data_IF_623318515678
#
_entry.id   IF_623318515678
#
_cell.length_a   1.000
_cell.length_b   1.000
_cell.length_c   1.000
_cell.angle_alpha   90.00
_cell.angle_beta   90.00
_cell.angle_gamma   90.00
#
_symmetry.space_group_name_H-M   'P 1'
#
loop_
_entity.id
_entity.type
_entity.pdbx_description
1 polymer ?
#
# COMPACT_ATOMS: atom_id res chain seq x y z
N UNK A 1 11.55 53.18 26.71
CA UNK A 1 10.79 52.40 26.15
C UNK A 1 9.64 51.92 26.66
N UNK A 2 8.32 52.30 25.87
CA UNK A 2 6.95 52.42 26.84
C UNK A 2 6.57 50.84 27.07
N UNK A 3 5.76 50.66 28.30
CA UNK A 3 5.53 48.96 28.89
C UNK A 3 5.05 48.39 27.88
N UNK A 4 4.70 49.07 26.77
CA UNK A 4 3.64 48.35 25.69
C UNK A 4 4.82 47.98 24.88
N UNK A 5 6.22 48.26 24.67
CA UNK A 5 6.47 48.21 23.80
C UNK A 5 8.01 46.72 24.32
N UNK A 6 8.05 46.70 25.60
CA UNK A 6 8.43 45.84 26.61
C UNK A 6 7.43 44.31 26.50
N UNK A 7 6.27 44.11 26.85
CA UNK A 7 5.42 43.98 26.14
C UNK A 7 5.09 43.16 24.94
N UNK A 8 5.27 44.05 23.87
CA UNK A 8 5.62 43.07 22.33
C UNK A 8 6.59 42.36 22.60
N UNK A 9 7.87 43.12 22.63
CA UNK A 9 9.25 42.28 22.23
C UNK A 9 8.78 40.57 23.58
N UNK A 10 8.30 40.97 24.75
CA UNK A 10 8.27 39.47 25.11
C UNK A 10 7.41 38.54 24.64
N UNK A 11 5.90 38.94 24.03
CA UNK A 11 5.01 38.58 23.43
C UNK A 11 5.70 37.64 22.11
N UNK A 12 6.66 38.69 21.41
CA UNK A 12 7.31 37.95 20.26
C UNK A 12 8.43 36.68 20.44
N UNK A 13 9.34 36.94 21.61
CA UNK A 13 10.26 35.92 22.05
C UNK A 13 9.58 34.91 22.56
N UNK A 14 8.29 34.90 23.01
CA UNK A 14 7.19 33.35 23.43
C UNK A 14 6.82 33.18 22.16
N UNK A 15 6.17 33.66 21.29
CA UNK A 15 6.27 33.37 20.09
C UNK A 15 6.90 32.50 19.33
N UNK A 16 8.21 32.88 18.82
CA UNK A 16 9.46 32.15 18.62
C UNK A 16 9.78 31.13 19.17
N UNK A 17 9.49 30.95 20.51
CA UNK A 17 9.66 30.06 21.36
C UNK A 17 9.12 28.80 21.25
N UNK A 18 7.88 29.57 21.07
CA UNK A 18 6.61 28.32 20.77
C UNK A 18 6.68 27.34 19.39
N UNK A 19 7.33 28.45 18.24
CA UNK A 19 7.16 28.54 17.02
C UNK A 19 7.27 26.91 16.89
N UNK A 20 8.51 26.60 17.15
CA UNK A 20 8.91 24.68 16.79
C UNK A 20 7.55 23.99 17.34
N UNK A 21 7.26 23.84 18.15
CA UNK A 21 6.68 23.18 18.83
C UNK A 21 4.98 23.54 17.96
N UNK A 22 4.56 24.41 17.79
CA UNK A 22 2.95 24.85 17.04
C UNK A 22 3.38 23.84 15.53
N UNK A 23 4.61 24.19 15.43
CA UNK A 23 4.99 23.57 13.77
C UNK A 23 5.14 21.97 13.53
N UNK A 24 5.53 21.85 14.85
CA UNK A 24 6.04 20.00 14.93
C UNK A 24 3.90 19.54 15.07
N UNK A 25 3.54 20.20 15.90
CA UNK A 25 2.40 19.89 16.04
C UNK A 25 1.18 20.01 15.02
N UNK A 26 1.59 20.96 14.41
CA UNK A 26 0.52 20.82 12.84
C UNK A 26 0.42 20.16 12.15
N UNK A 27 2.12 20.11 11.75
CA UNK A 27 2.96 18.78 10.80
C UNK A 27 2.20 17.60 11.29
N UNK A 28 2.31 17.00 12.45
CA UNK A 28 1.78 16.02 13.06
C UNK A 28 0.86 15.50 13.00
N UNK A 29 -0.46 16.41 13.03
CA UNK A 29 -2.23 16.76 12.93
C UNK A 29 -1.85 17.01 11.33
N UNK A 30 -1.59 17.06 10.50
CA UNK A 30 -1.34 16.88 9.09
C UNK A 30 -1.10 15.42 8.58
N UNK A 31 -0.39 14.78 9.09
CA UNK A 31 0.28 13.26 8.55
C UNK A 31 -1.36 12.81 8.31
N UNK A 32 -1.83 12.44 7.27
CA UNK A 32 -2.68 11.95 7.41
C UNK A 32 -3.14 10.50 7.85
N UNK A 33 -4.51 11.16 8.74
CA UNK A 33 -5.10 10.20 9.14
C UNK A 33 -5.98 9.37 8.15
N UNK A 34 -6.12 8.46 8.22
CA UNK A 34 -5.93 7.29 7.22
C UNK A 34 -8.30 7.73 7.58
N UNK A 35 -8.86 8.40 6.40
CA UNK A 35 -10.21 8.50 6.89
C UNK A 35 -10.83 6.98 6.93
N UNK A 36 -10.52 6.48 7.82
CA UNK A 36 -11.87 5.09 7.62
C UNK A 36 -13.08 5.40 8.37
N UNK A 37 -14.56 5.22 7.24
CA UNK A 37 -15.60 5.55 8.38
C UNK A 37 -16.29 4.04 9.58
N UNK A 38 -15.07 3.59 9.35
CA UNK A 38 -14.58 2.81 11.04
C UNK A 38 -14.61 4.38 12.27
N UNK A 39 -13.46 5.33 11.96
CA UNK A 39 -13.48 6.07 13.33
C UNK A 39 -14.50 6.78 13.46
N UNK A 40 -15.58 6.95 12.78
CA UNK A 40 -16.60 7.95 12.80
C UNK A 40 -17.56 7.14 13.69
N UNK A 41 -17.58 5.43 13.86
CA UNK A 41 -18.24 5.01 15.02
C UNK A 41 -17.46 4.33 16.62
N UNK A 42 -17.96 4.25 17.41
CA UNK A 42 -17.29 3.89 18.59
C UNK A 42 -17.37 2.82 18.68
N UNK A 43 -16.52 1.66 19.33
CA UNK A 43 -16.62 0.17 19.48
C UNK A 43 -17.56 -0.10 20.28
N UNK A 44 -18.57 0.75 20.49
CA UNK A 44 -19.77 0.02 21.19
C UNK A 44 -20.71 -0.54 19.92
N UNK A 45 -20.60 -0.02 18.95
CA UNK A 45 -21.65 0.05 17.48
C UNK A 45 -21.70 -1.61 17.17
N UNK A 46 -22.43 -1.84 17.46
CA UNK A 46 -22.67 -3.50 17.24
C UNK A 46 -22.48 -3.97 15.59
N UNK A 47 -22.55 -2.94 14.32
CA UNK A 47 -22.23 -3.47 13.22
C UNK A 47 -20.83 -3.31 12.73
N UNK A 48 -19.91 -2.37 14.08
CA UNK A 48 -18.15 -2.63 14.01
C UNK A 48 -17.81 -3.95 14.60
N UNK A 49 -18.74 -4.36 15.21
CA UNK A 49 -18.34 -5.97 15.96
C UNK A 49 -17.92 -7.19 14.80
N UNK A 50 -19.51 -6.58 14.00
CA UNK A 50 -19.57 -7.56 13.03
C UNK A 50 -18.33 -7.50 11.45
N UNK A 51 -18.20 -6.36 11.65
CA UNK A 51 -16.79 -6.03 10.45
C UNK A 51 -16.05 -6.55 11.18
N UNK A 52 -15.71 -6.38 12.41
CA UNK A 52 -14.04 -6.68 12.82
C UNK A 52 -13.59 -8.19 12.98
N UNK A 53 -15.02 -8.75 13.03
CA UNK A 53 -15.10 -10.22 13.37
C UNK A 53 -15.18 -10.90 11.50
N UNK A 54 -15.45 -10.26 10.95
CA UNK A 54 -15.68 -10.80 9.30
C UNK A 54 -14.34 -10.09 8.79
N UNK A 55 -13.51 -9.18 8.98
CA UNK A 55 -12.45 -8.83 8.49
C UNK A 55 -11.45 -10.45 9.47
N UNK A 56 -11.34 -10.63 10.41
CA UNK A 56 -10.99 -11.30 10.90
C UNK A 56 -11.34 -12.74 10.20
N UNK A 57 -12.08 -13.60 9.75
CA UNK A 57 -11.92 -14.42 8.91
C UNK A 57 -11.91 -14.43 7.27
N UNK A 58 -11.80 -13.14 6.87
CA UNK A 58 -11.83 -13.32 5.52
C UNK A 58 -10.89 -12.07 5.02
N UNK A 59 -9.85 -11.62 5.95
CA UNK A 59 -9.04 -10.41 5.80
C UNK A 59 -9.62 -9.00 5.67
N UNK A 60 -8.50 -7.73 5.80
CA UNK A 60 -9.36 -6.22 5.17
C UNK A 60 -9.41 -6.37 4.04
N UNK A 61 -10.48 -5.78 3.47
CA UNK A 61 -10.60 -5.06 2.22
C UNK A 61 -9.93 -4.07 1.22
N UNK A 62 -8.73 -3.80 2.13
CA UNK A 62 -8.35 -2.86 1.27
C UNK A 62 -7.07 -3.36 0.54
N UNK A 63 -6.90 -3.57 -0.97
CA UNK A 63 -6.10 -3.82 -1.51
C UNK A 63 -5.56 -2.73 -2.74
N UNK A 64 -4.07 -3.14 -2.78
CA UNK A 64 -3.47 -2.04 -4.38
C UNK A 64 -3.40 -3.26 -5.16
N UNK A 65 -3.93 -3.37 -6.76
CA UNK A 65 -3.58 -3.83 -7.80
C UNK A 65 -2.53 -2.85 -8.65
N UNK A 66 -1.58 -3.83 -8.94
CA UNK A 66 -0.58 -3.04 -9.32
C UNK A 66 -0.36 -3.56 -10.95
N UNK A 67 -0.76 -2.94 -12.04
CA UNK A 67 -0.75 -2.86 -13.39
C UNK A 67 -0.39 -1.79 -14.31
N UNK A 68 -0.01 -1.88 -15.59
CA UNK A 68 0.60 -0.88 -16.18
C UNK A 68 1.02 -1.47 -17.67
N UNK A 69 0.96 -0.71 -18.45
CA UNK A 69 1.29 -0.78 -20.02
C UNK A 69 2.90 -1.72 -20.01
N UNK A 70 2.14 -2.81 -20.37
CA UNK A 70 3.82 -3.85 -20.37
C UNK A 70 3.86 -4.60 -19.07
N UNK A 71 2.69 -4.70 -18.29
CA UNK A 71 2.41 -5.67 -16.90
C UNK A 71 2.02 -6.68 -17.77
N UNK A 72 2.74 -8.08 -18.39
CA UNK A 72 2.67 -9.24 -19.00
C UNK A 72 2.90 -10.31 -18.18
N UNK A 73 2.39 -11.93 -18.34
CA UNK A 73 2.70 -13.23 -17.65
C UNK A 73 4.38 -13.04 -18.47
N UNK A 74 4.81 -12.59 -19.63
CA UNK A 74 5.68 -12.71 -20.00
C UNK A 74 6.99 -11.64 -19.59
N UNK A 75 6.78 -10.44 -18.79
CA UNK A 75 7.78 -9.87 -18.36
C UNK A 75 8.40 -10.37 -17.42
N UNK A 76 9.75 -10.45 -17.53
CA UNK A 76 10.61 -11.00 -16.60
C UNK A 76 11.04 -10.52 -14.74
N UNK A 77 10.66 -9.02 -15.59
CA UNK A 77 11.33 -7.70 -14.60
C UNK A 77 10.09 -7.95 -12.97
N UNK A 78 9.13 -8.66 -13.28
CA UNK A 78 7.61 -8.57 -12.29
C UNK A 78 8.29 -10.18 -10.86
N UNK A 79 9.21 -10.04 -11.51
CA UNK A 79 10.08 -11.45 -10.72
C UNK A 79 10.78 -10.69 -9.45
N UNK A 80 11.45 -9.70 -9.96
CA UNK A 80 12.41 -9.15 -8.61
C UNK A 80 11.55 -7.95 -8.12
N UNK A 81 10.56 -7.76 -9.12
CA UNK A 81 9.38 -6.53 -8.16
C UNK A 81 8.42 -7.57 -6.80
N UNK A 82 8.09 -8.63 -7.53
CA UNK A 82 7.37 -9.08 -6.71
C UNK A 82 8.22 -9.94 -5.65
N UNK A 83 9.30 -10.40 -5.25
CA UNK A 83 10.00 -10.36 -4.62
C UNK A 83 10.63 -9.18 -3.82
N UNK A 84 11.03 -7.76 -4.04
CA UNK A 84 11.24 -6.74 -3.37
C UNK A 84 10.31 -6.45 -2.00
N UNK A 85 8.74 -6.60 -2.88
CA UNK A 85 7.69 -6.15 -1.57
C UNK A 85 7.61 -7.73 -0.31
N UNK A 86 8.37 -8.55 -0.83
CA UNK A 86 8.12 -10.04 0.24
C UNK A 86 9.32 -9.78 1.25
N UNK A 87 10.82 -9.29 0.86
CA UNK A 87 11.91 -9.34 1.37
C UNK A 87 12.42 -7.97 1.76
N UNK A 88 11.71 -6.58 1.19
CA UNK A 88 12.34 -5.37 2.03
C UNK A 88 11.85 -5.25 3.41
N UNK A 89 12.67 -4.71 3.67
CA UNK A 89 12.42 -4.04 5.17
C UNK A 89 11.40 -2.64 5.07
N UNK A 90 11.34 -2.03 4.21
CA UNK A 90 10.70 -0.88 4.13
C UNK A 90 9.44 -1.43 4.13
N UNK A 91 8.98 -2.74 4.17
CA UNK A 91 7.84 -2.82 4.08
C UNK A 91 7.42 -3.60 5.30
N UNK A 92 8.22 -3.32 6.01
CA UNK A 92 8.14 -3.92 7.54
C UNK A 92 8.30 -3.58 9.13
N UNK A 93 7.58 -3.09 9.94
CA UNK A 93 7.53 -2.20 10.85
C UNK A 93 8.53 -2.40 11.34
N UNK A 94 8.75 -1.26 13.01
CA UNK A 94 9.31 -1.48 13.80
C UNK A 94 9.70 -2.93 15.14
N UNK A 95 9.00 -3.40 14.57
CA UNK A 95 8.77 -4.72 15.61
C UNK A 95 8.90 -5.80 14.33
N UNK A 96 9.46 -5.67 13.39
CA UNK A 96 10.15 -6.44 12.06
C UNK A 96 8.63 -7.75 11.68
N UNK A 97 7.49 -7.28 11.65
CA UNK A 97 6.43 -7.27 11.60
C UNK A 97 5.84 -7.41 9.89
N UNK A 98 5.26 -7.82 9.27
CA UNK A 98 5.09 -6.95 7.86
C UNK A 98 3.48 -6.07 7.22
N UNK A 99 3.67 -5.32 6.68
CA UNK A 99 2.98 -4.59 6.25
C UNK A 99 2.02 -4.81 5.78
N UNK A 100 2.68 -5.93 4.86
CA UNK A 100 1.32 -6.71 3.94
C UNK A 100 0.91 -8.04 4.20
N UNK A 101 -0.50 -8.43 4.17
CA UNK A 101 -1.14 -9.86 4.45
C UNK A 101 -0.53 -10.81 3.28
N UNK A 102 -0.90 -10.33 2.43
CA UNK A 102 -0.50 -10.98 1.27
C UNK A 102 -0.02 -10.44 -0.16
N UNK A 103 0.97 -10.74 -1.15
CA UNK A 103 1.90 -10.36 -2.49
C UNK A 103 1.17 -11.54 -3.18
N UNK A 104 0.23 -11.39 -4.28
CA UNK A 104 0.23 -12.07 -5.40
C UNK A 104 0.19 -11.97 -6.67
N UNK A 105 1.06 -12.68 -7.35
CA UNK A 105 1.47 -12.23 -8.50
C UNK A 105 0.94 -13.58 -9.34
N UNK A 106 0.16 -12.80 -10.82
CA UNK A 106 -0.38 -12.63 -11.80
C UNK A 106 0.60 -13.90 -12.54
N UNK A 107 1.90 -13.53 -12.99
CA UNK A 107 3.04 -14.35 -13.82
C UNK A 107 3.27 -15.32 -12.71
N UNK A 108 3.53 -15.55 -11.30
CA UNK A 108 3.62 -16.52 -10.87
C UNK A 108 2.67 -17.63 -10.79
N UNK A 109 1.28 -17.12 -10.46
CA UNK A 109 -0.03 -18.17 -10.31
C UNK A 109 0.35 -18.89 -11.68
N UNK A 110 0.45 -18.18 -13.04
CA UNK A 110 0.92 -18.42 -14.08
C UNK A 110 1.44 -20.03 -14.30
N UNK A 111 2.61 -19.45 -14.21
CA UNK A 111 3.79 -20.12 -14.03
C UNK A 111 3.73 -21.15 -13.23
N UNK A 112 3.08 -21.59 -12.01
CA UNK A 112 2.61 -22.18 -11.06
C UNK A 112 1.73 -23.34 -11.42
N UNK A 113 0.85 -23.23 -12.38
CA UNK A 113 -0.07 -24.14 -13.49
C UNK A 113 0.40 -24.30 -14.48
N UNK A 114 1.08 -24.05 -15.10
CA UNK A 114 2.22 -24.24 -15.90
C UNK A 114 3.06 -25.16 -15.74
N UNK A 115 3.38 -25.62 -14.58
CA UNK A 115 4.42 -26.45 -14.63
C UNK A 115 4.17 -27.47 -15.05
N UNK A 116 5.73 -28.36 -14.91
CA UNK A 116 5.13 -29.83 -15.14
C UNK A 116 4.74 -30.62 -14.24
N UNK A 117 3.69 -31.30 -14.33
CA UNK A 117 3.11 -32.38 -13.07
C UNK A 117 1.66 -31.98 -13.20
N UNK A 118 1.11 -30.63 -13.56
CA UNK A 118 -0.06 -30.22 -13.01
C UNK A 118 -1.16 -30.68 -14.06
N UNK A 119 -0.62 -31.14 -15.10
CA UNK A 119 -1.79 -31.82 -16.34
C UNK A 119 -2.86 -30.83 -17.05
N UNK A 120 -2.43 -29.63 -16.89
CA UNK A 120 -3.08 -28.31 -17.23
C UNK A 120 -2.32 -27.87 -18.67
N UNK A 121 -2.84 -27.94 -19.87
CA UNK A 121 -2.51 -26.81 -20.97
C UNK A 121 -2.70 -25.67 -20.76
N UNK A 122 -1.88 -24.76 -21.42
CA UNK A 122 -1.83 -23.57 -21.45
C UNK A 122 -3.15 -23.02 -21.64
N UNK A 123 -3.86 -22.91 -22.97
CA UNK A 123 -4.99 -22.46 -22.51
C UNK A 123 -6.43 -22.90 -21.83
N UNK A 124 -6.10 -24.01 -20.82
CA UNK A 124 -6.71 -24.24 -19.29
C UNK A 124 -6.72 -23.39 -18.51
N UNK A 125 -5.07 -22.67 -18.40
CA UNK A 125 -4.43 -22.08 -17.33
C UNK A 125 -4.99 -20.60 -17.79
N UNK A 126 -4.98 -20.69 -18.89
CA UNK A 126 -5.43 -18.79 -19.43
C UNK A 126 -6.76 -18.54 -19.13
N UNK A 127 -7.53 -19.67 -19.42
CA UNK A 127 -9.15 -19.51 -19.42
C UNK A 127 -9.39 -19.72 -17.85
N UNK A 128 -8.94 -20.15 -17.08
CA UNK A 128 -8.74 -20.20 -15.16
C UNK A 128 -8.54 -18.75 -14.84
N UNK A 129 -7.78 -17.92 -15.08
CA UNK A 129 -7.13 -16.94 -14.76
C UNK A 129 -7.42 -15.84 -15.73
N UNK A 130 -7.98 -15.96 -16.23
CA UNK A 130 -8.57 -14.68 -17.02
C UNK A 130 -10.20 -14.05 -16.22
N UNK A 131 -9.83 -12.68 -16.58
CA UNK A 131 -10.91 -12.27 -15.67
C UNK A 131 -10.86 -11.73 -14.59
N UNK A 132 -9.42 -12.64 -13.49
CA UNK A 132 -8.94 -12.25 -12.23
C UNK A 132 -8.01 -11.94 -12.15
N UNK A 133 -6.76 -12.64 -12.63
CA UNK A 133 -4.79 -12.04 -12.71
C UNK A 133 -4.92 -11.94 -14.63
N UNK A 134 -5.21 -12.39 -15.05
CA UNK A 134 -4.94 -12.08 -16.69
C UNK A 134 -6.36 -11.56 -16.94
N UNK A 135 -5.39 -10.53 -18.17
CA UNK A 135 -6.54 -9.75 -18.91
C UNK A 135 -7.06 -10.25 -20.10
N UNK A 136 -8.27 -9.81 -21.15
CA UNK A 136 -9.10 -10.36 -22.45
C UNK A 136 -7.95 -10.95 -23.65
N UNK A 137 -6.74 -9.99 -23.53
CA UNK A 137 -5.89 -10.50 -24.36
C UNK A 137 -4.62 -11.59 -23.94
N UNK A 138 -5.20 -12.48 -23.07
CA UNK A 138 -4.69 -13.47 -22.51
C UNK A 138 -2.83 -13.10 -22.21
N UNK A 139 -2.60 -12.10 -22.03
CA UNK A 139 -1.14 -11.41 -21.93
C UNK A 139 -1.01 -10.27 -20.54
N UNK A 140 -1.74 -9.52 -20.85
CA UNK A 140 -1.81 -8.50 -20.13
C UNK A 140 -2.11 -9.17 -17.79
N UNK A 141 -1.03 -9.11 -17.38
CA UNK A 141 -1.26 -9.41 -15.73
C UNK A 141 -1.21 -8.18 -14.48
N UNK A 142 -1.68 -8.83 -13.40
CA UNK A 142 -1.35 -8.05 -12.31
C UNK A 142 -0.81 -8.73 -11.48
N UNK A 143 -0.54 -7.65 -10.29
CA UNK A 143 0.35 -8.14 -9.07
C UNK A 143 -0.83 -7.30 -8.05
N UNK A 144 -1.23 -8.26 -7.01
CA UNK A 144 -2.78 -8.08 -5.72
C UNK A 144 -1.53 -7.58 -4.49
N UNK A 145 -2.29 -6.88 -3.93
CA UNK A 145 -1.25 -6.57 -2.53
C UNK A 145 -2.25 -6.14 -1.53
N UNK A 146 -2.24 -7.13 -0.50
CA UNK A 146 -3.25 -7.14 0.58
C UNK A 146 -2.35 -6.49 2.15
N UNK A 147 -3.07 -5.55 2.49
CA UNK A 147 -2.45 -4.62 3.93
C UNK A 147 -2.66 -5.44 4.72
N UNK A 148 -1.90 -4.93 5.74
CA UNK A 148 -2.69 -5.77 7.13
C UNK A 148 -2.87 -4.30 7.69
N UNK A 149 -4.09 -4.24 9.43
CA UNK A 149 -4.40 -3.50 9.65
C UNK A 149 -3.51 -2.17 10.05
N UNK A 150 -1.97 -2.26 10.09
CA UNK A 150 -0.96 -1.62 10.38
C UNK A 150 -0.33 -0.98 9.04
N UNK A 151 -0.33 -1.90 7.88
CA UNK A 151 0.20 -1.42 6.62
C UNK A 151 -0.98 -0.63 6.23
N UNK A 152 -2.32 -0.71 6.27
CA UNK A 152 -3.54 0.76 5.91
C UNK A 152 -3.31 2.00 6.58
N UNK A 153 -2.55 1.96 8.03
CA UNK A 153 -2.32 3.15 8.67
C UNK A 153 -1.30 3.89 7.81
N UNK A 154 -0.32 3.64 7.22
CA UNK A 154 0.94 3.77 6.48
C UNK A 154 0.40 3.37 4.93
N UNK A 155 -0.72 3.55 4.72
CA UNK A 155 -0.90 3.22 3.10
C UNK A 155 -0.32 4.28 2.28
N UNK A 156 0.10 5.69 2.57
CA UNK A 156 -0.03 6.74 1.64
C UNK A 156 1.75 6.44 1.91
N UNK A 157 2.54 5.91 2.70
CA UNK A 157 4.03 6.07 2.26
C UNK A 157 4.33 4.74 1.49
N UNK A 158 3.31 3.55 2.19
CA UNK A 158 3.67 1.79 1.31
C UNK A 158 2.91 2.15 -0.72
N UNK A 159 2.47 2.98 -0.55
CA UNK A 159 2.03 3.13 -1.94
C UNK A 159 3.06 3.97 -2.80
N UNK A 160 3.45 5.18 -2.33
CA UNK A 160 5.09 5.52 -2.41
C UNK A 160 6.09 4.66 -2.83
N UNK A 161 6.38 4.29 -1.89
CA UNK A 161 7.13 2.70 -1.50
C UNK A 161 7.13 1.75 -2.82
N UNK A 162 5.63 1.36 -3.01
CA UNK A 162 5.53 0.22 -3.70
C UNK A 162 5.61 0.94 -5.61
N UNK A 163 5.74 2.18 -5.67
CA UNK A 163 5.62 2.87 -6.67
C UNK A 163 7.71 3.06 -7.13
N UNK A 164 7.99 3.50 -6.19
CA UNK A 164 9.82 3.16 -6.36
C UNK A 164 9.98 1.98 -6.45
N UNK A 165 9.76 1.26 -5.60
CA UNK A 165 10.02 -0.72 -6.08
C UNK A 165 9.75 -1.08 -7.67
N UNK A 166 8.52 -0.36 -7.67
CA UNK A 166 8.20 -0.34 -9.32
C UNK A 166 8.92 -0.33 -10.58
N UNK A 167 9.37 1.28 -10.22
CA UNK A 167 10.19 2.29 -10.92
C UNK A 167 11.71 1.65 -11.15
N UNK A 168 12.28 0.76 -9.50
CA UNK A 168 13.41 0.37 -9.89
C UNK A 168 13.70 -0.93 -10.42
N UNK A 169 12.76 -1.79 -10.57
CA UNK A 169 12.99 -3.70 -11.09
C UNK A 169 11.83 -3.51 -12.05
N UNK A 170 11.11 -3.04 -13.04
CA UNK A 170 10.53 -2.84 -13.79
C UNK A 170 10.70 -1.43 -15.03
N UNK A 171 12.00 -0.76 -14.79
CA UNK A 171 12.29 0.58 -15.55
C UNK A 171 11.33 1.79 -16.02
N UNK A 172 9.71 1.57 -15.30
CA UNK A 172 8.78 2.27 -15.81
C UNK A 172 9.09 3.77 -15.93
N UNK A 173 9.09 4.86 -16.64
CA UNK A 173 8.89 6.26 -17.15
C UNK A 173 8.11 6.86 -16.07
N UNK A 174 8.27 8.03 -15.72
CA UNK A 174 7.31 8.40 -14.48
C UNK A 174 5.67 8.81 -15.27
N UNK A 175 5.86 9.34 -16.40
CA UNK A 175 4.79 8.99 -16.83
C UNK A 175 3.78 8.37 -17.76
N UNK A 176 3.95 7.29 -17.48
CA UNK A 176 2.88 5.95 -17.83
C UNK A 176 2.10 5.96 -16.41
N UNK A 177 2.17 6.43 -15.43
CA UNK A 177 0.93 6.02 -14.47
C UNK A 177 -0.25 7.18 -14.74
N UNK A 178 -1.21 5.98 -14.70
CA UNK A 178 -2.65 6.55 -14.83
C UNK A 178 -3.29 6.16 -13.29
#
# INVERSE_FOLDING_TARGET
MSLSRKRFWLLLAYLLLLLPFIIYGAAQAMQTKVNSPLDWVDNSFPARADYDQFSQLFGNSDTVIVSWSGCTIHNPDLDPFVNSLRTDAVFRDEQDEWYFERVISGRELYRQLTAPGTGLTQPEVLRRLQGTFIGKENATTCVIINFTPAGLQKRKALVEAIQNSLQQHCHLETDQWY
#
